data_IF_549617575813
#
_entry.id   IF_549617575813
#
_cell.length_a   1.000
_cell.length_b   1.000
_cell.length_c   1.000
_cell.angle_alpha   90.00
_cell.angle_beta   90.00
_cell.angle_gamma   90.00
#
_symmetry.space_group_name_H-M   'P 1'
#
loop_
_entity.id
_entity.type
_entity.pdbx_description
1 polymer ?
#
# COMPACT_ATOMS: atom_id res chain seq x y z
N UNK A 1 18.85 14.19 -34.99
CA UNK A 1 18.70 13.77 -33.44
C UNK A 1 18.27 12.25 -32.97
N UNK A 2 19.47 11.63 -32.40
CA UNK A 2 18.55 10.48 -31.64
C UNK A 2 17.30 10.60 -30.90
N UNK A 3 16.03 10.08 -30.78
CA UNK A 3 15.01 10.60 -29.90
C UNK A 3 15.56 9.69 -28.74
N UNK A 4 15.17 10.25 -27.74
CA UNK A 4 15.45 9.80 -26.63
C UNK A 4 14.37 8.66 -26.01
N UNK A 5 14.30 7.71 -26.53
CA UNK A 5 13.96 6.44 -26.69
C UNK A 5 13.43 5.62 -25.17
N UNK A 6 14.04 5.90 -24.30
CA UNK A 6 14.59 5.36 -22.99
C UNK A 6 14.16 6.08 -22.22
N UNK A 7 13.48 7.50 -22.16
CA UNK A 7 12.20 8.02 -21.47
C UNK A 7 11.03 8.04 -21.36
N UNK A 8 10.49 6.79 -22.39
CA UNK A 8 9.20 6.72 -22.41
C UNK A 8 8.19 5.78 -21.33
N UNK A 9 8.30 6.40 -20.14
CA UNK A 9 7.15 5.62 -19.46
C UNK A 9 6.27 4.91 -20.02
N UNK A 10 6.79 3.30 -19.03
CA UNK A 10 5.66 2.49 -19.64
C UNK A 10 3.59 3.47 -19.28
N UNK A 11 3.31 2.55 -20.24
CA UNK A 11 1.96 2.36 -20.22
C UNK A 11 1.23 1.60 -18.76
N UNK A 12 -0.23 1.69 -18.77
CA UNK A 12 -0.82 0.80 -17.95
C UNK A 12 -0.94 -0.37 -18.88
N UNK A 13 -0.73 -0.51 -19.92
CA UNK A 13 -1.04 -1.81 -20.58
C UNK A 13 0.58 -2.53 -21.09
N UNK A 14 1.46 -2.06 -20.33
CA UNK A 14 2.62 -2.43 -20.67
C UNK A 14 2.91 -3.48 -20.38
N UNK A 15 2.87 -4.85 -20.25
CA UNK A 15 2.91 -6.54 -20.08
C UNK A 15 4.75 -6.27 -18.93
N UNK A 16 5.48 -5.54 -20.19
CA UNK A 16 6.82 -5.92 -19.60
C UNK A 16 7.32 -4.98 -18.47
N UNK A 17 6.86 -4.34 -18.45
CA UNK A 17 7.14 -2.88 -17.14
C UNK A 17 6.41 -3.60 -15.93
N UNK A 18 5.31 -4.42 -16.03
CA UNK A 18 5.05 -5.35 -14.66
C UNK A 18 5.43 -6.46 -14.40
N UNK A 19 6.62 -6.73 -15.53
CA UNK A 19 7.59 -8.03 -14.76
C UNK A 19 8.64 -7.60 -14.07
N UNK A 20 9.16 -6.36 -13.90
CA UNK A 20 10.15 -6.03 -13.06
C UNK A 20 10.00 -4.90 -12.04
N UNK A 21 9.84 -5.28 -11.30
CA UNK A 21 9.97 -4.57 -9.96
C UNK A 21 11.43 -4.18 -9.85
N UNK A 22 11.75 -2.94 -10.30
CA UNK A 22 13.19 -2.86 -10.03
C UNK A 22 13.85 -1.46 -9.32
N UNK A 23 12.71 -0.93 -8.56
CA UNK A 23 12.64 0.29 -7.21
C UNK A 23 11.85 -0.08 -6.13
N UNK A 24 13.11 -0.47 -4.86
CA UNK A 24 12.67 -0.85 -3.55
C UNK A 24 11.84 0.71 -3.03
N UNK A 25 10.67 0.56 -2.01
CA UNK A 25 9.89 1.59 -1.37
C UNK A 25 10.08 0.75 0.04
N UNK A 26 10.45 1.98 1.11
CA UNK A 26 10.26 1.55 2.66
C UNK A 26 9.59 2.39 3.12
N UNK A 27 8.66 1.91 4.34
CA UNK A 27 8.78 3.42 5.03
C UNK A 27 8.07 2.82 6.59
N UNK A 28 8.28 3.13 7.48
CA UNK A 28 8.53 2.28 9.25
C UNK A 28 7.86 3.33 9.95
N UNK A 29 7.51 3.08 10.98
CA UNK A 29 7.03 3.39 12.09
C UNK A 29 5.52 4.50 11.45
N UNK A 30 4.67 3.83 10.82
CA UNK A 30 3.95 4.80 10.18
C UNK A 30 2.61 4.67 12.00
N UNK A 31 2.49 5.98 12.38
CA UNK A 31 1.24 5.72 12.94
C UNK A 31 -0.19 5.58 12.76
N UNK A 32 -1.12 4.47 12.06
CA UNK A 32 -2.32 4.74 11.49
C UNK A 32 -3.44 4.65 12.50
N UNK A 33 -3.55 5.03 14.46
CA UNK A 33 -4.60 5.09 15.01
C UNK A 33 -5.29 6.53 14.49
N UNK A 34 -6.81 5.98 14.71
CA UNK A 34 -7.69 6.48 14.32
C UNK A 34 -8.30 7.80 14.81
N UNK A 35 -7.10 8.89 15.38
CA UNK A 35 -6.68 9.85 16.00
C UNK A 35 -5.36 10.75 15.54
N UNK A 36 -4.93 10.94 14.71
CA UNK A 36 -4.53 12.28 14.49
C UNK A 36 -4.80 12.62 12.57
N UNK A 37 -5.52 12.18 12.34
CA UNK A 37 -6.44 12.80 10.97
C UNK A 37 -7.92 11.62 10.68
N UNK A 38 -8.73 12.68 10.82
CA UNK A 38 -10.25 11.57 10.58
C UNK A 38 -9.92 10.80 9.08
N UNK A 39 -9.93 9.46 8.95
CA UNK A 39 -9.70 8.55 8.34
C UNK A 39 -8.58 7.11 8.05
N UNK A 40 -7.38 7.58 9.20
CA UNK A 40 -6.54 6.79 9.45
C UNK A 40 -5.33 7.76 8.70
N UNK A 41 -3.90 6.41 8.48
CA UNK A 41 -3.24 6.91 7.40
C UNK A 41 -2.82 6.73 6.07
N UNK A 42 -2.81 7.28 5.24
CA UNK A 42 -2.57 7.10 3.96
C UNK A 42 -1.41 6.48 3.34
N UNK A 43 -0.49 5.72 3.16
CA UNK A 43 0.89 5.60 2.72
C UNK A 43 0.85 6.02 0.82
N UNK A 44 1.35 6.98 0.28
CA UNK A 44 1.66 7.34 -1.02
C UNK A 44 2.78 6.52 -1.57
N UNK A 45 2.70 6.00 -2.74
CA UNK A 45 3.56 5.26 -3.28
C UNK A 45 4.58 6.38 -4.31
N UNK A 46 5.71 6.47 -4.36
CA UNK A 46 5.89 7.52 -5.64
C UNK A 46 5.60 6.81 -6.96
N UNK A 47 5.42 5.38 -7.29
CA UNK A 47 5.38 4.86 -8.68
C UNK A 47 4.16 3.72 -7.81
N UNK A 48 3.68 3.04 -9.08
CA UNK A 48 2.65 2.48 -8.64
C UNK A 48 3.30 1.20 -8.80
N UNK A 49 3.40 0.04 -7.35
CA UNK A 49 4.00 -0.85 -6.32
C UNK A 49 3.52 -1.74 -7.38
N UNK A 50 4.40 -2.95 -7.61
CA UNK A 50 4.09 -4.49 -8.05
C UNK A 50 3.51 -5.58 -7.03
N UNK A 51 3.84 -5.05 -6.12
CA UNK A 51 3.92 -5.75 -4.93
C UNK A 51 4.39 -4.97 -3.32
N UNK A 52 3.35 -5.16 -2.57
CA UNK A 52 4.02 -4.84 -0.82
C UNK A 52 3.09 -5.92 0.46
N UNK A 53 4.22 -5.24 0.96
CA UNK A 53 4.37 -6.10 2.37
C UNK A 53 4.04 -4.97 3.77
N UNK A 54 2.76 -5.23 4.15
CA UNK A 54 2.78 -4.60 5.95
C UNK A 54 3.50 -5.10 6.94
N UNK A 55 4.05 -4.66 7.53
CA UNK A 55 4.56 -5.14 8.57
C UNK A 55 4.35 -4.53 9.90
N UNK A 56 3.34 -5.01 11.39
CA UNK A 56 2.55 -4.79 12.57
C UNK A 56 3.36 -4.75 13.58
N UNK A 57 4.15 -3.81 14.04
CA UNK A 57 5.05 -4.17 15.47
C UNK A 57 4.48 -3.47 16.79
N UNK A 58 3.23 -3.03 16.28
CA UNK A 58 1.86 -3.07 17.63
C UNK A 58 1.92 -4.26 18.22
N UNK A 59 2.34 -4.52 19.74
CA UNK A 59 2.10 -5.61 20.75
C UNK A 59 0.84 -5.71 21.03
N UNK A 60 -0.57 -4.60 21.05
CA UNK A 60 -1.29 -4.00 21.93
C UNK A 60 -2.81 -4.40 20.66
N UNK A 61 -2.04 -4.15 19.32
CA UNK A 61 -3.15 -3.60 18.65
C UNK A 61 -3.14 -4.32 16.98
N UNK A 62 -3.88 -4.99 16.42
CA UNK A 62 -3.92 -5.10 15.22
C UNK A 62 -4.18 -3.99 14.13
N UNK A 63 -3.54 -4.43 12.81
CA UNK A 63 -3.80 -3.49 11.79
C UNK A 63 -4.51 -3.70 10.78
N UNK A 64 -5.45 -2.80 10.42
CA UNK A 64 -6.40 -2.69 9.29
C UNK A 64 -5.45 -2.11 8.15
N UNK A 65 -5.74 -2.94 6.77
CA UNK A 65 -5.58 -1.99 6.06
C UNK A 65 -6.12 -2.39 4.82
N UNK A 66 -6.55 -1.29 4.13
CA UNK A 66 -7.52 -1.18 3.04
C UNK A 66 -7.04 -0.36 1.59
N UNK A 67 -7.54 0.00 0.82
CA UNK A 67 -7.30 0.11 -0.26
C UNK A 67 -7.56 1.56 -0.47
N UNK A 68 -8.82 2.12 0.74
CA UNK A 68 -9.23 3.49 0.32
C UNK A 68 -9.23 3.87 2.10
N UNK A 69 -9.64 5.25 2.02
CA UNK A 69 -10.06 5.71 3.51
C UNK A 69 -11.71 4.70 4.03
N UNK A 70 -12.36 4.99 3.15
CA UNK A 70 -13.81 4.38 3.00
C UNK A 70 -13.54 2.80 3.80
N UNK A 71 -12.79 2.44 3.24
CA UNK A 71 -12.58 0.86 3.21
C UNK A 71 -12.30 0.52 4.73
N UNK A 72 -11.49 1.18 5.37
CA UNK A 72 -10.79 1.14 6.59
C UNK A 72 -11.28 2.23 7.54
N UNK A 73 -12.51 3.12 7.43
CA UNK A 73 -13.54 3.96 8.40
C UNK A 73 -14.78 3.94 8.38
N UNK A 74 -15.71 2.72 7.28
CA UNK A 74 -16.38 3.04 7.07
C UNK A 74 -17.62 1.88 6.41
N UNK A 75 -16.51 0.83 6.06
CA UNK A 75 -16.86 -0.68 5.40
C UNK A 75 -16.03 -1.65 6.33
N UNK A 76 -16.49 -2.46 5.73
CA UNK A 76 -15.27 -3.92 6.26
C UNK A 76 -14.35 -4.82 5.46
N UNK A 77 -14.23 -3.55 3.96
CA UNK A 77 -13.17 -4.29 3.39
C UNK A 77 -12.30 -3.23 2.98
N UNK A 78 -11.19 -4.22 4.24
CA UNK A 78 -9.92 -4.43 4.40
C UNK A 78 -9.18 -5.86 5.44
N UNK A 79 -8.11 -5.73 5.02
CA UNK A 79 -7.66 -7.35 5.28
C UNK A 79 -6.89 -7.06 6.99
N UNK A 80 -6.76 -7.41 7.92
CA UNK A 80 -5.67 -7.38 9.61
C UNK A 80 -4.95 -8.45 9.19
N UNK A 81 -3.78 -7.22 9.68
CA UNK A 81 -2.23 -7.85 9.71
C UNK A 81 -2.33 -7.60 11.47
N UNK A 82 -2.57 -9.18 11.88
CA UNK A 82 -2.38 -9.21 13.65
C UNK A 82 -1.17 -8.65 14.03
N UNK A 83 -1.61 -7.88 15.53
CA UNK A 83 -0.54 -7.38 16.86
C UNK A 83 0.94 -8.49 16.67
N UNK A 84 2.06 -7.88 16.80
CA UNK A 84 3.19 -8.49 16.95
C UNK A 84 2.81 -9.45 18.39
N UNK A 85 2.63 -11.00 18.00
CA UNK A 85 3.06 -11.44 19.42
C UNK A 85 4.02 -12.31 19.88
N UNK A 86 4.13 -11.27 20.90
CA UNK A 86 5.78 -11.32 21.93
C UNK A 86 5.23 -12.50 22.20
N UNK A 87 4.60 -13.01 22.89
CA UNK A 87 4.36 -14.26 24.24
C UNK A 87 5.45 -15.78 23.03
N UNK A 88 4.94 -15.70 22.12
CA UNK A 88 5.81 -17.35 21.54
C UNK A 88 6.97 -17.13 20.74
N UNK A 89 8.03 -16.05 20.34
CA UNK A 89 8.32 -16.09 19.87
C UNK A 89 8.31 -15.70 18.27
N UNK A 90 6.84 -15.58 17.58
CA UNK A 90 6.74 -15.79 16.49
C UNK A 90 7.16 -14.17 15.83
N UNK A 91 7.39 -13.27 16.78
CA UNK A 91 8.38 -12.35 15.84
C UNK A 91 6.81 -11.00 15.12
N UNK A 92 7.18 -10.35 14.35
CA UNK A 92 6.00 -9.13 14.26
C UNK A 92 5.43 -9.94 13.34
N UNK A 93 3.80 -9.52 13.63
CA UNK A 93 2.39 -9.54 12.35
C UNK A 93 3.21 -8.94 11.45
N UNK A 94 2.81 -9.67 9.92
CA UNK A 94 3.37 -9.50 9.02
C UNK A 94 1.98 -10.44 7.75
N UNK A 95 1.51 -8.99 6.82
CA UNK A 95 1.30 -9.66 5.60
C UNK A 95 1.80 -10.70 5.21
N UNK A 96 1.44 -11.44 3.98
CA UNK A 96 1.99 -12.14 3.15
C UNK A 96 2.66 -11.39 1.65
N UNK A 97 2.94 -11.55 1.31
CA UNK A 97 3.76 -10.55 -0.19
C UNK A 97 2.83 -10.28 -1.28
N UNK A 98 1.69 -9.02 -1.41
CA UNK A 98 0.78 -8.94 -1.52
C UNK A 98 1.06 -8.57 -3.38
N UNK A 99 1.10 -9.10 -3.83
CA UNK A 99 1.03 -8.77 -6.05
C UNK A 99 0.08 -8.40 -6.12
N UNK A 100 -0.47 -6.81 -6.03
CA UNK A 100 -1.18 -6.05 -6.29
C UNK A 100 -1.05 -4.89 -6.82
N UNK A 101 -0.82 -3.99 -8.00
CA UNK A 101 -1.37 -2.91 -8.29
C UNK A 101 -1.24 -1.70 -7.82
N UNK A 102 -1.14 -1.26 -7.24
CA UNK A 102 -1.73 0.15 -6.03
C UNK A 102 -0.62 1.23 -6.02
N UNK A 103 -1.29 2.10 -5.93
CA UNK A 103 -0.58 3.86 -5.77
C UNK A 103 -0.46 4.28 -4.64
N UNK A 104 -1.65 3.71 -3.81
CA UNK A 104 -1.39 3.94 -2.01
C UNK A 104 -2.19 2.45 -1.35
N UNK A 105 -1.72 2.95 -0.36
CA UNK A 105 -3.18 1.81 0.76
C UNK A 105 -3.18 2.91 2.06
N UNK A 106 -3.64 2.13 2.65
CA UNK A 106 -4.68 2.85 3.82
C UNK A 106 -4.46 2.03 5.04
N UNK A 107 -3.79 2.78 6.21
CA UNK A 107 -3.44 1.82 7.37
C UNK A 107 -4.41 2.61 8.19
N UNK A 108 -5.17 1.69 9.32
CA UNK A 108 -5.55 2.04 10.39
C UNK A 108 -5.56 0.84 11.94
N UNK A 109 -5.73 1.13 12.73
CA UNK A 109 -5.83 0.71 13.94
C UNK A 109 -4.47 0.46 15.18
N UNK A 110 -3.30 0.68 14.09
CA UNK A 110 -2.05 0.39 14.94
C UNK A 110 -1.56 1.02 14.72
N UNK A 111 -0.38 1.85 15.70
CA UNK A 111 0.70 2.64 16.02
C UNK A 111 2.15 2.67 15.57
N UNK A 112 2.44 1.43 14.32
CA UNK A 112 3.70 0.74 14.76
C UNK A 112 3.57 0.03 13.49
N UNK A 113 3.74 0.65 11.82
CA UNK A 113 3.45 -0.15 10.83
C UNK A 113 4.73 0.06 10.24
N UNK A 114 5.51 -1.00 9.75
CA UNK A 114 5.74 -1.13 8.48
C UNK A 114 5.55 -1.54 6.99
N UNK A 115 6.07 -0.57 6.22
CA UNK A 115 5.47 -0.74 4.64
C UNK A 115 6.67 -1.31 4.07
N UNK A 116 6.77 -2.62 3.76
CA UNK A 116 7.79 -2.00 2.33
C UNK A 116 6.74 -3.04 0.77
N UNK A 117 7.42 -2.26 -0.28
CA UNK A 117 7.23 -2.53 -1.80
C UNK A 117 8.05 -2.39 -2.62
N UNK A 118 7.82 -3.26 -4.09
CA UNK A 118 8.43 -2.97 -5.08
C UNK A 118 7.83 -2.25 -6.07
N UNK A 119 8.18 -0.99 -6.39
CA UNK A 119 7.52 -0.33 -7.38
C UNK A 119 8.20 -0.32 -8.92
N UNK A 120 7.02 -0.29 -9.73
CA UNK A 120 7.33 -0.60 -11.21
C UNK A 120 7.81 0.97 -11.36
N UNK A 121 8.13 1.26 -13.13
CA UNK A 121 8.48 2.33 -13.22
C UNK A 121 6.91 3.23 -14.22
N UNK A 122 6.15 2.79 -13.81
CA UNK A 122 4.41 3.60 -14.11
C UNK A 122 4.28 4.64 -12.74
N UNK A 123 4.16 5.83 -13.55
CA UNK A 123 3.61 6.82 -12.63
C UNK A 123 1.86 6.96 -12.24
N UNK A 124 2.54 7.10 -10.53
CA UNK A 124 1.10 7.23 -9.96
C UNK A 124 0.10 7.71 -10.91
N UNK A 125 0.00 8.87 -11.55
CA UNK A 125 -0.86 9.80 -12.73
C UNK A 125 -1.17 8.63 -13.57
N UNK A 126 -0.76 7.38 -13.42
CA UNK A 126 -1.79 6.52 -14.51
C UNK A 126 -2.82 5.79 -14.14
N UNK A 127 -2.82 5.49 -12.39
CA UNK A 127 -3.38 4.75 -11.72
C UNK A 127 -5.08 6.02 -11.03
N UNK A 128 -4.51 7.09 -11.39
CA UNK A 128 -5.32 7.86 -10.95
C UNK A 128 -7.52 7.58 -11.30
N UNK A 129 -7.89 7.67 -10.47
CA UNK A 129 -9.66 7.71 -10.53
C UNK A 129 -9.99 9.40 -10.61
N UNK A 130 -11.17 9.24 -10.67
CA UNK A 130 -12.17 10.19 -10.70
C UNK A 130 -12.05 10.97 -9.07
N UNK A 131 -11.34 10.05 -7.89
CA UNK A 131 -11.80 10.04 -6.64
C UNK A 131 -10.15 9.94 -6.34
N UNK A 132 -8.94 9.74 -6.90
CA UNK A 132 -8.02 9.75 -6.27
C UNK A 132 -6.71 8.78 -7.04
N UNK A 133 -5.51 8.30 -5.78
CA UNK A 133 -4.80 8.10 -6.92
C UNK A 133 -4.63 6.43 -7.09
N UNK A 134 -5.99 5.74 -6.35
CA UNK A 134 -6.36 4.32 -6.67
C UNK A 134 -7.24 3.74 -6.99
N UNK A 135 -8.14 3.14 -7.36
CA UNK A 135 -9.30 2.31 -7.53
C UNK A 135 -10.22 2.48 -6.29
N UNK A 136 -11.24 2.91 -6.34
CA UNK A 136 -12.57 3.57 -5.58
C UNK A 136 -13.00 2.13 -5.07
N UNK A 137 -12.86 2.55 -3.28
CA UNK A 137 -13.78 1.17 -2.71
C UNK A 137 -15.74 1.18 -2.81
N UNK A 138 -16.07 2.09 -3.98
CA UNK A 138 -17.26 2.46 -4.13
C UNK A 138 -17.77 1.60 -5.35
N UNK A 139 -16.57 1.02 -5.88
CA UNK A 139 -16.87 -0.30 -7.23
C UNK A 139 -16.97 -1.15 -6.72
N UNK A 140 -16.79 -1.80 -5.03
CA UNK A 140 -16.63 -3.44 -4.98
C UNK A 140 -15.24 -3.75 -4.65
N UNK A 141 -14.12 -3.11 -5.10
CA UNK A 141 -12.87 -3.53 -5.44
C UNK A 141 -12.55 -2.58 -4.18
N UNK A 142 -12.22 -2.74 -3.68
CA UNK A 142 -11.56 -2.15 -1.81
C UNK A 142 -10.62 -3.36 -0.48
#
# INVERSE_FOLDING_TARGET
MPANSWKLAPGLNAVGAYQVSGRPYATGSVDGMHGNRPGGYEVVFPYVARWFQVINKSTTQDCRVGFSVSGVTGSNNYFTVPRSDVADGHGFGKSGTLELKVSAIWLSGSANVDVVAGLTSVPTSQTRTDTGPNWSGSTGVG
#
